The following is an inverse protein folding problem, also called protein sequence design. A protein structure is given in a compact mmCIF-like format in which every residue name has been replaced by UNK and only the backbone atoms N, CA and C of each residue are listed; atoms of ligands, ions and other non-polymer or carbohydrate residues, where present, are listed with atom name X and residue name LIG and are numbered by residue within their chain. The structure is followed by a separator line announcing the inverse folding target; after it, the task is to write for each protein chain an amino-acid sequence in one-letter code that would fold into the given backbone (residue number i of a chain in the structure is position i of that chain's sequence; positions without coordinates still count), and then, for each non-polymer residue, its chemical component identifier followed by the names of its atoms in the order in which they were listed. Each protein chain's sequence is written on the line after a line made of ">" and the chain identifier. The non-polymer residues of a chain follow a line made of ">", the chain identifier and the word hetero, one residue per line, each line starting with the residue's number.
data_IF_152032038571
#
_entry.id   IF_152032038571
#
_cell.length_a   1.000
_cell.length_b   1.000
_cell.length_c   1.000
_cell.angle_alpha   90.00
_cell.angle_beta   90.00
_cell.angle_gamma   90.00
#
_symmetry.space_group_name_H-M   'P 1'
#
loop_
_entity.id
_entity.type
_entity.pdbx_description
1 polymer ?
#
# COMPACT_ATOMS: atom_id res chain seq x y z
N UNK A 1 -25.90 16.60 -8.45
CA UNK A 1 -25.48 17.73 -8.13
C UNK A 1 -23.97 17.87 -9.52
N UNK A 2 -24.22 19.19 -10.44
CA UNK A 2 -23.65 19.92 -12.04
C UNK A 2 -23.03 20.53 -11.63
N UNK A 3 -21.76 20.61 -12.22
CA UNK A 3 -20.61 22.13 -11.73
C UNK A 3 -21.31 23.05 -12.01
N UNK A 4 -21.15 24.46 -11.43
CA UNK A 4 -22.09 25.82 -11.70
C UNK A 4 -20.46 26.34 -12.23
N UNK A 5 -20.47 26.19 -13.76
CA UNK A 5 -19.66 27.09 -14.78
C UNK A 5 -20.48 28.52 -14.56
N UNK A 6 -19.91 29.62 -14.60
CA UNK A 6 -20.49 30.95 -14.82
C UNK A 6 -20.03 31.07 -16.26
N UNK A 7 -21.06 31.38 -17.46
CA UNK A 7 -20.97 32.03 -18.51
C UNK A 7 -21.15 33.56 -18.23
N UNK A 8 -20.19 34.14 -18.91
CA UNK A 8 -20.15 35.87 -18.70
C UNK A 8 -20.25 36.34 -20.15
N UNK A 9 -20.82 36.78 -21.42
CA UNK A 9 -21.18 36.68 -22.14
C UNK A 9 -21.57 38.41 -22.37
N UNK A 10 -20.63 39.14 -22.62
CA UNK A 10 -20.66 40.93 -23.04
C UNK A 10 -21.20 40.86 -24.03
N UNK A 11 -21.72 40.89 -25.00
CA UNK A 11 -22.34 41.43 -26.61
C UNK A 11 -21.84 43.11 -26.55
N UNK A 12 -20.72 43.37 -27.47
CA UNK A 12 -21.06 44.56 -28.33
C UNK A 12 -20.79 44.03 -29.58
N UNK A 13 -21.93 44.20 -30.26
CA UNK A 13 -22.25 44.38 -31.44
C UNK A 13 -21.13 44.98 -32.20
N UNK A 14 -21.22 44.81 -33.07
CA UNK A 14 -20.28 44.82 -34.56
C UNK A 14 -19.03 44.92 -34.97
N UNK A 15 -19.06 44.23 -35.99
CA UNK A 15 -17.57 43.72 -36.89
C UNK A 15 -17.79 42.61 -37.41
N UNK A 16 -17.12 41.63 -38.31
CA UNK A 16 -17.58 40.00 -38.74
C UNK A 16 -16.17 39.60 -38.40
N UNK A 17 -16.32 38.48 -37.11
CA UNK A 17 -15.27 37.39 -37.00
C UNK A 17 -16.16 35.91 -36.48
N UNK A 18 -15.95 34.94 -36.68
CA UNK A 18 -16.52 34.19 -36.41
C UNK A 18 -16.17 34.14 -34.65
N UNK A 19 -17.03 34.25 -33.41
CA UNK A 19 -16.72 34.06 -32.44
C UNK A 19 -16.25 32.37 -32.17
N UNK A 20 -14.68 32.04 -32.23
CA UNK A 20 -14.38 31.13 -31.24
C UNK A 20 -14.68 30.75 -30.05
N UNK A 21 -15.63 30.17 -29.41
CA UNK A 21 -15.74 30.07 -27.69
C UNK A 21 -14.70 29.30 -27.82
N UNK A 22 -12.97 29.83 -27.38
CA UNK A 22 -11.89 29.05 -26.48
C UNK A 22 -12.82 28.79 -25.23
N UNK A 23 -13.78 27.44 -25.19
CA UNK A 23 -13.40 26.61 -23.90
C UNK A 23 -11.79 26.84 -23.85
N UNK A 24 -11.72 27.28 -22.27
CA UNK A 24 -10.22 27.67 -21.24
C UNK A 24 -10.42 26.15 -20.86
N UNK A 25 -10.43 25.11 -21.02
CA UNK A 25 -10.17 23.78 -20.53
C UNK A 25 -9.07 24.50 -19.18
N UNK A 26 -9.86 24.28 -18.24
CA UNK A 26 -8.64 24.39 -16.93
C UNK A 26 -7.42 22.95 -17.46
N UNK A 27 -6.33 22.83 -17.23
CA UNK A 27 -5.07 21.96 -17.71
C UNK A 27 -5.86 21.27 -17.33
N UNK A 28 -6.10 20.01 -17.58
CA UNK A 28 -6.40 18.93 -17.00
C UNK A 28 -5.16 18.36 -15.83
N UNK A 29 -5.55 18.81 -14.77
CA UNK A 29 -4.57 18.15 -13.38
C UNK A 29 -4.72 16.77 -13.70
N UNK A 30 -3.08 16.55 -14.18
CA UNK A 30 -2.70 15.02 -14.40
C UNK A 30 -3.46 13.79 -13.33
N UNK A 31 -4.71 13.27 -13.77
CA UNK A 31 -5.21 12.50 -13.01
C UNK A 31 -3.87 11.67 -11.98
N UNK A 32 -4.59 11.30 -10.58
CA UNK A 32 -3.47 10.63 -10.00
C UNK A 32 -4.37 9.62 -9.57
N UNK A 33 -3.34 8.56 -9.46
CA UNK A 33 -4.03 7.34 -9.13
C UNK A 33 -3.33 6.59 -8.53
N UNK A 34 -3.51 5.62 -7.34
CA UNK A 34 -3.13 5.23 -6.20
C UNK A 34 -2.99 3.55 -5.87
N UNK A 35 -2.61 3.08 -6.57
CA UNK A 35 -3.00 0.80 -5.98
C UNK A 35 -1.95 0.70 -4.59
N UNK A 36 -2.75 0.18 -3.64
CA UNK A 36 -1.75 -0.19 -2.24
C UNK A 36 -1.89 -1.71 -1.83
N UNK A 37 -0.99 -2.21 -2.02
CA UNK A 37 -0.68 -3.19 -1.73
C UNK A 37 0.08 -3.59 -0.11
N UNK A 38 -0.25 -4.59 0.62
CA UNK A 38 0.34 -4.54 2.02
C UNK A 38 -0.37 -5.90 3.14
N UNK A 39 -0.30 -5.34 4.26
CA UNK A 39 -0.67 -6.01 5.46
C UNK A 39 -1.42 -5.47 6.29
N UNK A 40 -1.50 -5.55 7.27
CA UNK A 40 -2.41 -4.75 8.60
C UNK A 40 -1.70 -3.42 8.60
N UNK A 41 -0.74 -3.22 8.24
CA UNK A 41 -0.41 -1.38 8.11
C UNK A 41 -1.21 -1.05 7.11
N UNK A 42 -1.68 -1.14 6.33
CA UNK A 42 -2.16 -0.59 4.80
C UNK A 42 -3.52 -1.25 4.56
N UNK A 43 -4.24 -2.05 5.62
CA UNK A 43 -5.36 -3.05 4.78
C UNK A 43 -6.70 -1.65 5.73
N UNK A 44 -7.52 -1.55 4.72
CA UNK A 44 -8.27 -0.56 4.60
C UNK A 44 -9.73 -1.02 5.53
N UNK A 45 -9.79 -1.88 5.68
CA UNK A 45 -10.52 -3.09 6.43
C UNK A 45 -11.36 -4.22 5.35
N UNK A 46 -10.24 -4.83 4.44
CA UNK A 46 -10.60 -5.64 3.44
C UNK A 46 -11.07 -7.30 4.10
N UNK A 47 -10.41 -7.56 5.39
CA UNK A 47 -10.35 -8.56 6.04
C UNK A 47 -11.74 -8.79 6.39
N UNK A 48 -12.84 -7.72 6.91
CA UNK A 48 -14.19 -7.79 7.29
C UNK A 48 -14.74 -8.72 6.48
N UNK A 49 -14.56 -9.08 5.17
CA UNK A 49 -14.82 -9.33 3.89
C UNK A 49 -14.84 -10.72 3.85
N UNK A 50 -14.15 -11.34 4.51
CA UNK A 50 -13.53 -12.96 4.31
C UNK A 50 -14.41 -13.77 5.21
N UNK A 51 -14.60 -14.90 5.06
CA UNK A 51 -15.96 -15.76 5.48
C UNK A 51 -15.46 -16.93 6.72
N UNK A 52 -14.47 -16.32 7.16
CA UNK A 52 -14.09 -17.18 8.52
C UNK A 52 -12.70 -16.39 9.29
N UNK A 53 -13.09 -15.97 10.57
CA UNK A 53 -12.17 -16.13 11.68
C UNK A 53 -11.07 -15.21 11.77
N UNK A 54 -10.68 -13.94 11.14
CA UNK A 54 -9.91 -12.95 11.31
C UNK A 54 -11.20 -12.40 11.53
N UNK A 55 -11.81 -12.18 11.98
CA UNK A 55 -12.22 -11.21 12.90
C UNK A 55 -11.59 -10.95 14.27
N UNK A 56 -10.49 -10.23 13.96
CA UNK A 56 -9.56 -9.50 14.88
C UNK A 56 -10.46 -8.71 15.77
N UNK A 57 -10.35 -8.18 16.63
CA UNK A 57 -10.75 -6.98 17.77
C UNK A 57 -11.20 -6.14 16.98
N UNK A 58 -10.11 -5.59 15.34
CA UNK A 58 -10.67 -4.62 14.76
C UNK A 58 -11.73 -4.23 14.10
N UNK A 59 -12.98 -4.93 14.50
CA UNK A 59 -14.72 -4.39 14.28
C UNK A 59 -15.19 -3.91 15.64
N UNK A 60 -14.70 -3.29 16.71
CA UNK A 60 -15.01 -3.54 18.54
C UNK A 60 -14.37 -1.82 18.51
N UNK A 61 -14.32 -1.57 19.63
CA UNK A 61 -13.81 -0.24 20.00
C UNK A 61 -12.32 -0.84 20.38
N UNK A 62 -11.38 0.33 20.42
CA UNK A 62 -10.96 1.52 20.14
C UNK A 62 -11.26 1.66 18.46
N UNK A 63 -11.13 1.03 17.83
CA UNK A 63 -10.66 1.06 16.57
C UNK A 63 -11.72 1.92 15.84
N UNK A 64 -11.10 3.03 14.71
CA UNK A 64 -11.58 4.04 13.88
C UNK A 64 -12.21 5.22 14.84
N UNK A 65 -12.08 5.15 16.13
CA UNK A 65 -12.50 5.90 17.04
C UNK A 65 -11.97 7.76 16.94
N UNK A 66 -10.74 7.95 15.99
CA UNK A 66 -10.36 9.04 15.90
C UNK A 66 -10.91 9.84 14.57
N UNK A 67 -10.96 9.08 13.95
CA UNK A 67 -11.27 9.50 12.00
C UNK A 67 -12.88 9.06 12.07
N UNK A 68 -13.13 8.10 11.80
CA UNK A 68 -14.45 7.48 11.00
C UNK A 68 -15.49 7.15 12.23
N UNK A 69 -15.44 7.47 13.48
CA UNK A 69 -16.37 7.18 14.37
C UNK A 69 -16.99 5.80 14.58
N UNK A 70 -16.56 5.11 14.07
CA UNK A 70 -16.47 3.73 14.20
C UNK A 70 -15.47 2.72 13.38
N UNK A 71 -15.60 1.89 13.89
CA UNK A 71 -14.41 0.76 13.31
C UNK A 71 -15.20 0.37 11.73
N UNK A 72 -13.79 0.48 10.68
CA UNK A 72 -14.16 0.32 9.92
C UNK A 72 -12.84 -0.91 9.44
N UNK A 73 -12.67 -1.71 10.86
CA UNK A 73 -11.75 -2.75 10.09
C UNK A 73 -10.58 -2.82 10.33
N UNK A 74 -10.10 -1.53 10.15
CA UNK A 74 -8.47 -1.39 10.31
C UNK A 74 -7.84 -1.50 10.93
N UNK A 75 -6.49 -1.65 11.25
CA UNK A 75 -5.49 -2.05 12.43
C UNK A 75 -5.45 -0.93 13.32
N UNK A 76 -5.94 0.43 13.10
CA UNK A 76 -5.96 1.79 13.90
C UNK A 76 -7.28 2.30 14.61
N UNK A 77 -7.18 3.12 15.08
CA UNK A 77 -8.03 4.39 15.95
C UNK A 77 -8.66 4.70 14.62
N UNK A 78 -8.28 4.96 14.00
CA UNK A 78 -8.26 5.93 12.80
C UNK A 78 -8.06 5.76 11.10
N UNK A 79 -7.06 6.60 10.63
CA UNK A 79 -6.72 6.41 9.40
C UNK A 79 -5.73 5.99 9.36
N UNK A 80 -4.76 5.47 7.83
CA UNK A 80 -3.57 4.48 8.32
C UNK A 80 -2.96 5.13 6.90
N UNK A 81 -1.60 4.89 7.10
CA UNK A 81 -0.47 5.55 6.36
C UNK A 81 -0.45 6.01 4.52
N UNK A 82 -1.80 4.23 4.02
CA UNK A 82 -2.12 5.14 2.67
C UNK A 82 -3.61 6.33 2.44
N UNK A 83 -4.19 5.95 3.86
CA UNK A 83 -5.19 7.13 3.79
C UNK A 83 -4.25 8.54 4.03
N UNK A 84 -3.40 8.88 4.56
CA UNK A 84 -2.55 9.83 4.44
C UNK A 84 -2.39 10.39 3.06
N UNK A 85 -1.65 9.91 2.73
CA UNK A 85 -0.88 9.76 1.10
C UNK A 85 -1.99 9.95 0.37
N UNK A 86 -3.06 9.53 0.27
CA UNK A 86 -4.36 9.71 -0.76
C UNK A 86 -4.43 11.20 -0.70
N UNK A 87 -4.90 11.28 0.41
CA UNK A 87 -5.41 12.75 1.10
C UNK A 87 -4.31 14.06 0.63
N UNK A 88 -2.66 13.66 1.22
CA UNK A 88 -2.36 14.42 0.39
C UNK A 88 -1.97 14.55 -0.68
N UNK A 89 -2.54 13.71 -2.00
CA UNK A 89 -2.69 13.47 -3.21
C UNK A 89 -3.69 14.52 -3.63
N UNK A 90 -4.68 15.03 -2.92
CA UNK A 90 -5.83 15.17 -3.49
C UNK A 90 -6.89 14.08 -4.03
N UNK A 91 -6.71 12.93 -3.46
CA UNK A 91 -7.50 11.55 -3.54
C UNK A 91 -8.27 11.19 -2.68
N UNK A 92 -9.56 10.90 -2.82
CA UNK A 92 -10.84 10.39 -1.65
C UNK A 92 -9.81 8.93 -0.96
N UNK A 93 -9.88 9.08 0.30
CA UNK A 93 -9.39 7.62 0.94
C UNK A 93 -10.39 6.36 0.39
N UNK A 94 -9.20 5.71 0.11
CA UNK A 94 -9.19 4.28 -0.79
C UNK A 94 -10.56 3.57 0.21
N UNK A 95 -11.20 2.99 -0.08
CA UNK A 95 -12.01 2.48 0.48
C UNK A 95 -11.75 0.73 0.43
N UNK A 96 -12.10 -0.11 1.34
CA UNK A 96 -11.80 -1.81 0.99
C UNK A 96 -12.14 -2.42 -0.52
N UNK A 97 -11.13 -2.89 -1.27
CA UNK A 97 -11.32 -3.49 -2.54
C UNK A 97 -12.48 -4.20 -2.31
N UNK A 98 -12.51 -5.09 -1.68
CA UNK A 98 -13.55 -6.34 -1.29
C UNK A 98 -15.22 -5.52 -0.78
N UNK A 99 -15.14 -4.56 -0.53
CA UNK A 99 -16.39 -3.86 -0.29
C UNK A 99 -17.64 -3.94 -1.56
N UNK A 100 -18.55 -4.29 -1.39
CA UNK A 100 -20.21 -4.21 -2.19
C UNK A 100 -19.95 -3.14 -2.59
N UNK A 101 -19.17 -2.28 -3.09
CA UNK A 101 -19.78 -0.92 -3.58
C UNK A 101 -19.35 -0.61 -5.34
N UNK A 102 -19.96 0.22 -5.90
CA UNK A 102 -19.62 0.36 -7.48
C UNK A 102 -18.53 0.98 -7.63
N UNK A 103 -17.23 0.18 -7.54
CA UNK A 103 -16.14 0.57 -7.65
C UNK A 103 -15.68 1.49 -8.96
N UNK A 104 -15.01 2.87 -9.13
CA UNK A 104 -14.37 3.26 -10.42
C UNK A 104 -13.37 3.37 -10.74
N UNK A 105 -12.28 2.97 -9.58
CA UNK A 105 -10.91 2.51 -10.15
C UNK A 105 -10.16 3.38 -10.64
N UNK A 106 -10.30 4.46 -11.21
CA UNK A 106 -9.92 5.64 -11.74
C UNK A 106 -8.96 6.26 -10.62
N UNK A 107 -9.17 6.64 -9.39
CA UNK A 107 -8.69 6.88 -8.34
C UNK A 107 -7.76 5.61 -7.75
N UNK A 108 -8.07 4.26 -7.97
CA UNK A 108 -6.73 3.45 -7.42
C UNK A 108 -7.62 2.36 -6.71
N UNK A 109 -7.23 1.79 -6.10
CA UNK A 109 -7.89 0.98 -5.37
C UNK A 109 -6.82 0.68 -3.89
N UNK A 110 -7.11 -0.42 -3.08
CA UNK A 110 -6.48 -0.39 -1.83
C UNK A 110 -6.67 -2.29 -1.45
N UNK A 111 -5.58 -2.83 -1.93
CA UNK A 111 -5.89 -4.50 -1.43
C UNK A 111 -5.22 -4.95 -0.60
N UNK A 112 -4.27 -4.15 0.23
CA UNK A 112 -3.83 -4.78 1.42
C UNK A 112 -4.93 -5.50 2.43
N UNK A 113 -4.20 -6.64 3.29
CA UNK A 113 -4.82 -7.06 4.49
C UNK A 113 -4.47 -7.60 5.37
N UNK A 114 -5.03 -7.03 6.52
CA UNK A 114 -4.17 -7.84 7.86
C UNK A 114 -3.59 -9.11 7.87
N UNK A 115 -2.67 -9.39 8.25
CA UNK A 115 -2.12 -11.05 8.40
C UNK A 115 -0.99 -10.94 7.03
N UNK A 116 -1.81 -10.48 5.73
CA UNK A 116 -1.04 -10.49 4.53
C UNK A 116 0.29 -11.14 4.16
N UNK A 117 0.97 -12.14 3.63
CA UNK A 117 2.42 -12.37 3.21
C UNK A 117 2.58 -11.97 2.41
N UNK A 118 3.87 -12.00 2.04
CA UNK A 118 4.66 -12.43 0.65
C UNK A 118 3.86 -13.56 -0.23
N UNK A 119 4.60 -14.58 0.55
CA UNK A 119 4.47 -16.31 0.69
C UNK A 119 2.94 -16.74 1.15
N UNK A 120 2.34 -17.33 0.40
CA UNK A 120 0.92 -17.56 0.41
C UNK A 120 1.04 -18.74 1.99
N UNK A 121 1.58 -19.65 2.74
CA UNK A 121 1.70 -19.97 3.17
C UNK A 121 1.62 -19.15 4.67
N UNK A 122 2.07 -17.91 4.35
CA UNK A 122 1.94 -17.06 5.74
C UNK A 122 0.46 -16.45 6.00
N UNK A 123 0.29 -17.31 7.33
CA UNK A 123 -1.46 -16.86 7.89
C UNK A 123 -2.37 -17.32 6.69
N UNK A 124 -2.72 -18.72 6.57
CA UNK A 124 -3.25 -18.96 5.64
C UNK A 124 -4.97 -18.57 5.95
N UNK A 125 -5.69 -18.19 5.26
CA UNK A 125 -7.08 -17.67 4.71
C UNK A 125 -6.92 -15.80 5.05
N UNK A 126 -6.13 -15.35 5.03
CA UNK A 126 -5.50 -13.95 4.58
C UNK A 126 -5.43 -13.93 3.25
N UNK A 127 -5.27 -12.32 2.50
CA UNK A 127 -4.75 -11.83 1.01
C UNK A 127 -3.21 -12.03 1.17
N UNK A 128 -2.72 -12.91 0.81
CA UNK A 128 -1.49 -12.99 0.36
C UNK A 128 -1.09 -12.34 -0.72
N UNK A 129 0.05 -11.67 -1.04
CA UNK A 129 0.54 -11.02 -2.12
C UNK A 129 0.03 -11.29 -3.59
N UNK A 130 -0.04 -12.80 -3.90
CA UNK A 130 -0.61 -13.05 -5.12
C UNK A 130 -1.97 -13.16 -5.49
N UNK A 131 -2.29 -13.27 -4.42
CA UNK A 131 -4.07 -12.94 -4.50
C UNK A 131 -4.03 -11.07 -4.53
N UNK A 132 -3.97 -10.26 -4.17
CA UNK A 132 -3.95 -9.17 -3.94
C UNK A 132 -3.23 -8.60 -5.37
N UNK A 133 -2.55 -9.15 -6.56
CA UNK A 133 -2.19 -8.79 -7.62
C UNK A 133 -3.21 -9.37 -8.44
N UNK A 134 -4.08 -10.48 -8.31
CA UNK A 134 -4.97 -11.02 -8.69
C UNK A 134 -6.66 -10.27 -9.05
N UNK A 135 -6.68 -9.54 -7.58
CA UNK A 135 -7.44 -8.96 -7.66
C UNK A 135 -6.73 -7.37 -8.66
N UNK A 136 -5.77 -6.88 -8.35
CA UNK A 136 -5.21 -5.87 -9.40
C UNK A 136 -5.03 -5.89 -10.62
N UNK A 137 -4.93 -7.50 -11.55
CA UNK A 137 -5.53 -7.90 -12.61
C UNK A 137 -6.61 -7.60 -12.77
N UNK A 138 -7.66 -8.24 -12.26
CA UNK A 138 -9.10 -7.55 -12.41
C UNK A 138 -9.40 -6.11 -12.24
N UNK A 139 -9.00 -4.95 -11.58
CA UNK A 139 -8.89 -3.68 -11.92
C UNK A 139 -8.53 -3.59 -13.61
N UNK A 140 -7.42 -3.73 -13.25
CA UNK A 140 -6.81 -3.79 -14.88
C UNK A 140 -8.00 -3.75 -16.01
N UNK A 141 -8.45 -5.51 -16.08
CA UNK A 141 -9.54 -5.72 -16.99
C UNK A 141 -10.82 -4.80 -16.41
N UNK A 142 -11.02 -4.01 -15.85
CA UNK A 142 -12.32 -3.09 -16.22
C UNK A 142 -11.75 -1.78 -16.41
N UNK A 143 -10.83 -1.37 -15.98
CA UNK A 143 -9.80 0.18 -16.24
C UNK A 143 -10.27 -0.40 -17.79
N UNK A 144 -9.46 -1.19 -18.37
CA UNK A 144 -9.65 -1.33 -20.23
C UNK A 144 -11.05 -1.25 -20.68
N UNK A 145 -12.06 -2.01 -20.01
CA UNK A 145 -13.14 -1.69 -20.29
C UNK A 145 -13.98 -0.73 -20.33
N UNK A 146 -13.76 0.04 -19.41
CA UNK A 146 -14.61 1.46 -19.13
C UNK A 146 -13.39 2.53 -19.89
N UNK A 147 -12.20 2.78 -19.91
CA UNK A 147 -11.75 3.40 -20.80
C UNK A 147 -10.84 3.46 -22.13
N UNK A 148 -11.37 2.31 -22.21
CA UNK A 148 -10.61 1.41 -23.26
C UNK A 148 -8.98 1.45 -23.26
N UNK A 149 -7.86 0.57 -24.25
CA UNK A 149 -6.94 0.30 -23.36
C UNK A 149 -5.67 1.25 -23.78
N UNK A 150 -5.87 2.29 -24.78
CA UNK A 150 -5.09 3.71 -24.59
C UNK A 150 -5.07 4.12 -23.59
N UNK A 151 -6.29 4.75 -22.27
CA UNK A 151 -6.33 5.58 -21.33
C UNK A 151 -6.16 4.87 -20.67
N UNK A 152 -6.62 3.47 -20.11
CA UNK A 152 -6.40 2.75 -19.37
C UNK A 152 -4.79 2.38 -19.21
N UNK A 153 -3.73 1.70 -20.25
CA UNK A 153 -2.43 2.46 -20.35
C UNK A 153 -1.80 3.45 -19.93
N UNK A 154 -2.39 4.84 -19.76
CA UNK A 154 -2.02 5.88 -19.18
C UNK A 154 -2.26 6.45 -17.84
N UNK A 155 -3.58 5.60 -16.94
CA UNK A 155 -3.25 5.51 -15.72
C UNK A 155 -2.53 4.39 -15.66
N UNK A 156 -1.98 3.09 -15.69
CA UNK A 156 -1.72 2.63 -15.03
C UNK A 156 -0.27 3.00 -14.85
N UNK A 157 0.48 3.39 -16.11
CA UNK A 157 1.84 4.46 -16.29
C UNK A 157 1.98 5.43 -15.15
N UNK A 158 1.17 6.05 -14.81
CA UNK A 158 1.12 7.34 -14.32
C UNK A 158 0.73 6.68 -12.67
N UNK A 159 0.23 5.23 -12.67
CA UNK A 159 -0.36 5.63 -11.06
C UNK A 159 1.16 5.67 -10.21
N UNK A 160 0.58 5.76 -8.95
CA UNK A 160 1.93 5.20 -7.98
C UNK A 160 1.27 3.83 -6.99
N UNK A 161 2.80 3.06 -7.11
CA UNK A 161 1.61 1.60 -6.43
C UNK A 161 2.48 1.40 -5.08
N UNK A 162 2.12 1.44 -3.71
CA UNK A 162 2.50 1.67 -2.94
C UNK A 162 2.31 0.33 -1.87
N UNK A 163 3.67 -0.19 -1.56
CA UNK A 163 3.43 -1.41 -0.65
C UNK A 163 3.94 -1.11 0.37
N UNK A 164 3.58 -2.17 1.55
CA UNK A 164 4.02 -2.47 2.80
C UNK A 164 3.74 -3.84 3.30
N UNK A 165 4.41 -4.94 2.48
CA UNK A 165 4.78 -6.14 2.77
C UNK A 165 5.93 -6.99 3.23
N UNK A 166 5.57 -8.35 4.14
CA UNK A 166 7.33 -9.31 4.10
C UNK A 166 7.42 -9.04 5.33
N UNK A 167 6.73 -8.23 6.22
CA UNK A 167 6.82 -8.21 8.09
C UNK A 167 6.32 -9.75 8.80
N UNK A 168 5.34 -9.59 7.97
CA UNK A 168 4.14 -11.20 8.71
C UNK A 168 5.29 -12.43 8.18
N UNK A 169 5.66 -12.35 7.00
CA UNK A 169 6.58 -13.60 6.84
C UNK A 169 7.98 -13.94 7.69
N UNK A 170 8.34 -12.63 8.23
CA UNK A 170 9.63 -12.63 8.88
C UNK A 170 9.07 -13.30 10.32
N UNK A 171 8.44 -12.32 10.98
CA UNK A 171 7.41 -12.90 11.86
C UNK A 171 7.12 -14.60 12.68
N UNK A 172 6.09 -14.15 11.04
CA UNK A 172 5.45 -16.36 10.92
C UNK A 172 6.94 -16.86 11.41
N UNK A 173 7.87 -17.10 10.65
CA UNK A 173 8.92 -17.86 10.26
C UNK A 173 9.83 -17.85 11.51
N UNK A 174 10.26 -16.67 12.21
CA UNK A 174 10.77 -16.70 13.46
C UNK A 174 10.28 -17.59 14.77
N UNK A 175 8.85 -16.99 14.35
CA UNK A 175 8.03 -17.79 15.64
C UNK A 175 7.95 -19.16 15.77
N UNK A 176 7.99 -19.72 14.19
CA UNK A 176 8.32 -21.36 14.22
C UNK A 176 9.55 -21.81 13.79
N UNK A 177 10.38 -21.13 13.93
CA UNK A 177 12.12 -21.64 13.82
C UNK A 177 12.84 -20.86 14.71
N UNK A 178 12.52 -20.37 15.60
CA UNK A 178 13.44 -19.04 16.55
C UNK A 178 14.96 -19.73 16.44
N UNK A 179 15.49 -20.74 16.21
CA UNK A 179 17.06 -21.50 16.10
C UNK A 179 17.18 -21.93 14.82
N UNK A 180 16.43 -21.59 13.54
CA UNK A 180 17.00 -21.17 12.59
C UNK A 180 17.83 -21.10 12.26
N UNK A 181 19.22 -21.79 11.14
CA UNK A 181 20.74 -21.67 11.12
C UNK A 181 20.67 -20.02 10.54
N UNK A 182 21.86 -19.60 10.64
CA UNK A 182 22.06 -18.29 9.45
C UNK A 182 21.41 -17.97 8.10
N UNK A 183 22.21 -19.53 7.32
CA UNK A 183 21.87 -20.30 6.20
C UNK A 183 20.35 -19.97 5.91
N UNK A 184 19.56 -20.84 6.53
CA UNK A 184 18.05 -20.90 6.64
C UNK A 184 17.19 -19.58 6.27
N UNK A 185 17.61 -18.89 6.94
CA UNK A 185 17.41 -17.15 7.53
C UNK A 185 17.34 -16.84 6.02
N UNK A 186 18.51 -16.40 5.45
CA UNK A 186 19.11 -16.44 3.93
C UNK A 186 18.40 -16.84 3.28
N UNK A 187 18.13 -18.45 2.93
CA UNK A 187 17.54 -18.97 2.08
C UNK A 187 16.03 -18.40 2.07
N UNK A 188 15.30 -18.15 3.24
CA UNK A 188 14.08 -17.73 3.42
C UNK A 188 13.40 -16.26 3.05
N UNK A 189 14.95 -15.43 3.27
CA UNK A 189 14.65 -14.03 2.81
C UNK A 189 14.65 -14.15 1.70
N UNK A 190 15.46 -14.69 0.42
CA UNK A 190 15.78 -14.64 -0.24
C UNK A 190 14.50 -15.44 -1.54
N UNK A 191 13.81 -16.41 -1.06
CA UNK A 191 12.08 -16.85 -1.43
C UNK A 191 10.96 -15.93 -1.54
N UNK A 192 11.10 -14.73 -0.26
CA UNK A 192 9.94 -13.74 0.16
C UNK A 192 10.53 -12.77 -1.03
N UNK A 193 11.13 -12.36 -0.82
CA UNK A 193 11.89 -11.24 -1.51
C UNK A 193 11.92 -11.77 -3.40
N UNK A 194 12.08 -12.90 -3.64
CA UNK A 194 12.00 -13.59 -5.35
C UNK A 194 10.31 -13.64 -5.18
N UNK A 195 9.52 -14.03 -4.54
CA UNK A 195 8.29 -14.00 -5.18
C UNK A 195 7.52 -12.41 -5.08
N UNK A 196 8.39 -11.43 -4.36
CA UNK A 196 7.91 -9.95 -4.23
C UNK A 196 8.52 -9.74 -5.59
N UNK A 197 9.26 -9.95 -6.32
CA UNK A 197 10.10 -9.42 -7.04
C UNK A 197 9.30 -9.82 -8.26
N UNK A 198 8.86 -10.99 -8.42
CA UNK A 198 7.62 -11.65 -9.40
C UNK A 198 6.74 -10.72 -9.65
N UNK A 199 6.23 -10.69 -8.41
CA UNK A 199 4.90 -9.67 -8.52
C UNK A 199 4.91 -8.21 -8.62
N UNK A 200 6.31 -7.19 -8.77
CA UNK A 200 6.66 -5.73 -9.00
C UNK A 200 7.01 -6.13 -10.89
N UNK A 201 7.20 -7.15 -11.24
CA UNK A 201 7.69 -7.67 -12.65
C UNK A 201 6.16 -7.55 -13.16
N UNK A 202 5.19 -8.44 -12.69
CA UNK A 202 3.80 -8.51 -13.09
C UNK A 202 3.23 -7.23 -13.14
N UNK A 203 3.42 -6.22 -12.33
CA UNK A 203 2.68 -4.91 -12.38
C UNK A 203 3.30 -4.11 -13.05
N UNK A 204 4.65 -4.59 -13.49
CA UNK A 204 5.22 -3.41 -14.62
C UNK A 204 4.77 -3.60 -16.10
N UNK A 205 4.99 -5.17 -16.33
CA UNK A 205 4.61 -6.05 -17.70
C UNK A 205 3.14 -5.31 -17.78
N UNK A 206 2.08 -4.99 -16.51
CA UNK A 206 0.40 -4.50 -16.91
C UNK A 206 0.77 -3.41 -17.08
N UNK A 207 2.04 -2.31 -17.12
CA UNK A 207 2.26 -0.60 -17.04
C UNK A 207 2.50 -0.02 -16.23
N UNK A 208 2.44 -0.63 -15.17
CA UNK A 208 3.04 0.11 -13.56
C UNK A 208 4.93 0.47 -13.88
N UNK A 209 4.88 1.81 -13.26
CA UNK A 209 6.06 2.40 -13.47
C UNK A 209 6.59 2.93 -12.75
N UNK A 210 5.66 3.42 -10.87
CA UNK A 210 6.10 4.21 -9.76
C UNK A 210 5.86 3.25 -8.64
N UNK A 211 7.08 2.78 -8.59
CA UNK A 211 6.56 2.10 -7.16
C UNK A 211 6.91 2.65 -5.73
N UNK A 212 6.27 2.55 -4.79
CA UNK A 212 6.42 3.10 -3.37
C UNK A 212 6.83 1.85 -2.54
N UNK A 213 7.64 1.70 -1.84
CA UNK A 213 8.03 0.79 -0.34
C UNK A 213 7.54 1.68 0.66
N UNK A 214 7.19 1.17 1.88
CA UNK A 214 7.21 1.10 3.54
C UNK A 214 8.13 -0.52 3.41
N UNK A 215 9.53 0.16 4.03
CA UNK A 215 10.30 -0.92 3.95
C UNK A 215 9.77 -2.18 5.61
N UNK A 216 10.33 -3.07 5.95
CA UNK A 216 10.03 -3.87 6.90
C UNK A 216 10.44 -3.32 8.76
N UNK A 217 9.80 -2.76 9.51
CA UNK A 217 9.95 -2.09 10.39
C UNK A 217 10.67 -2.68 11.22
N UNK A 218 11.47 -2.22 12.78
CA UNK A 218 12.30 -3.31 13.68
C UNK A 218 11.20 -4.43 14.41
N UNK A 219 11.11 -5.44 13.77
CA UNK A 219 9.78 -6.76 14.37
C UNK A 219 9.95 -7.24 15.31
N UNK A 220 11.24 -6.73 16.12
CA UNK A 220 11.72 -7.28 17.54
C UNK A 220 11.35 -6.27 18.19
N UNK A 221 10.93 -4.98 18.14
CA UNK A 221 10.30 -3.94 19.31
C UNK A 221 8.86 -4.07 19.09
N UNK A 222 8.34 -5.03 18.20
CA UNK A 222 6.47 -5.23 18.63
C UNK A 222 6.33 -5.45 19.94
N UNK A 223 4.95 -5.01 19.84
CA UNK A 223 4.28 -5.33 21.41
C UNK A 223 4.79 -6.56 21.87
N UNK A 224 3.93 -7.65 20.42
CA UNK A 224 3.59 -8.81 20.48
C UNK A 224 5.09 -9.86 20.80
N UNK A 225 6.06 -8.75 20.33
CA UNK A 225 7.42 -10.08 20.66
C UNK A 225 8.48 -9.49 21.73
N UNK A 226 7.89 -7.92 22.07
CA UNK A 226 8.30 -7.88 23.87
C UNK A 226 7.20 -9.04 25.29
N UNK A 227 6.13 -8.86 24.71
CA UNK A 227 5.20 -9.82 25.38
C UNK A 227 5.96 -11.24 25.13
N UNK A 228 6.38 -12.01 24.42
CA UNK A 228 6.62 -13.48 24.16
C UNK A 228 8.29 -13.00 25.26
N UNK A 229 9.25 -11.96 24.89
CA UNK A 229 10.83 -11.93 25.89
C UNK A 229 10.78 -11.21 26.69
N UNK A 230 9.91 -11.10 27.98
CA UNK A 230 9.99 -9.82 29.01
C UNK A 230 11.51 -9.75 29.85
N UNK A 231 12.48 -11.01 29.72
CA UNK A 231 13.48 -10.94 29.93
C UNK A 231 14.08 -10.05 29.15
N UNK A 232 13.72 -9.73 28.02
CA UNK A 232 14.60 -8.15 27.29
C UNK A 232 14.36 -7.00 27.64
N UNK A 233 13.39 -7.01 28.44
CA UNK A 233 12.67 -5.29 29.87
C UNK A 233 13.03 -4.55 28.54
N UNK A 234 13.59 -3.56 28.04
CA UNK A 234 12.93 -2.05 27.66
C UNK A 234 13.79 -2.81 26.10
N UNK A 235 14.61 -3.79 25.99
CA UNK A 235 15.22 -3.95 24.96
C UNK A 235 14.19 -4.77 23.85
N UNK A 236 14.52 -4.96 22.37
CA UNK A 236 14.26 -5.67 21.44
C UNK A 236 14.63 -7.25 20.96
N UNK A 237 14.04 -8.13 20.60
CA UNK A 237 14.52 -9.19 20.15
C UNK A 237 15.01 -9.12 18.83
N UNK A 238 16.47 -9.53 18.72
CA UNK A 238 17.38 -8.93 18.17
C UNK A 238 17.11 -9.80 16.28
N UNK A 239 17.02 -11.64 16.69
CA UNK A 239 16.90 -12.13 15.73
C UNK A 239 16.00 -11.59 14.65
N UNK A 240 14.22 -11.09 15.13
CA UNK A 240 13.32 -10.72 13.84
C UNK A 240 13.70 -9.72 13.52
N UNK A 241 14.37 -8.72 13.78
CA UNK A 241 14.78 -7.54 13.97
C UNK A 241 16.31 -7.12 12.56
N UNK A 242 16.88 -8.45 12.74
CA UNK A 242 18.22 -8.97 11.79
C UNK A 242 17.08 -9.20 11.09
N UNK A 243 16.19 -10.22 10.60
CA UNK A 243 15.79 -10.78 9.49
C UNK A 243 14.92 -9.10 8.75
N UNK A 244 14.45 -8.44 9.73
CA UNK A 244 13.87 -7.36 8.94
C UNK A 244 15.29 -6.30 8.16
N UNK A 245 16.24 -6.36 8.96
CA UNK A 245 17.17 -5.86 8.22
C UNK A 245 17.88 -6.06 6.91
N UNK A 246 17.63 -7.61 7.07
CA UNK A 246 18.32 -8.47 6.05
C UNK A 246 16.93 -8.52 4.69
N UNK A 247 16.31 -8.00 5.12
CA UNK A 247 14.75 -8.08 3.78
C UNK A 247 14.99 -6.55 3.48
N UNK A 248 15.19 -5.57 4.20
CA UNK A 248 15.18 -3.96 3.86
C UNK A 248 16.69 -4.20 3.01
N UNK A 249 18.06 -4.37 3.45
CA UNK A 249 18.63 -4.44 2.09
C UNK A 249 18.42 -5.41 0.75
N UNK A 250 17.87 -6.86 1.04
CA UNK A 250 17.49 -7.28 -0.37
C UNK A 250 16.74 -6.45 -1.15
N UNK A 251 15.66 -6.12 -0.76
CA UNK A 251 14.40 -5.48 -1.49
C UNK A 251 15.18 -3.96 -2.16
N UNK A 252 16.09 -3.28 -1.30
CA UNK A 252 16.90 -2.51 -1.84
C UNK A 252 17.72 -2.40 -3.46
N UNK A 253 18.27 -3.77 -3.13
CA UNK A 253 19.25 -3.81 -3.85
C UNK A 253 18.45 -4.60 -5.13
N UNK A 254 17.14 -5.38 -5.18
CA UNK A 254 16.15 -5.58 -5.76
C UNK A 254 15.55 -4.58 -6.56
N UNK A 255 15.00 -3.69 -5.82
CA UNK A 255 14.56 -2.66 -6.77
C UNK A 255 15.57 -1.58 -7.52
N UNK A 256 16.88 -1.12 -7.02
CA UNK A 256 18.18 -0.87 -7.85
C UNK A 256 18.19 -1.50 -9.64
N UNK A 257 17.76 -2.76 -9.06
CA UNK A 257 18.24 -4.19 -10.72
C UNK A 257 16.78 -3.80 -11.01
N UNK A 258 16.07 -3.77 -10.66
CA UNK A 258 14.53 -3.79 -11.41
C UNK A 258 15.00 -1.71 -12.46
N UNK A 259 15.03 -1.00 -11.38
CA UNK A 259 15.38 0.24 -12.22
C UNK A 259 16.34 -0.15 -13.39
N UNK A 260 17.58 -0.50 -13.25
CA UNK A 260 18.69 -0.48 -14.17
C UNK A 260 18.02 -1.47 -14.89
N UNK A 261 16.90 -1.74 -15.40
CA UNK A 261 16.86 -2.89 -15.97
C UNK A 261 15.37 -2.81 -16.70
N UNK A 262 14.61 -2.12 -16.20
CA UNK A 262 13.08 -1.75 -16.91
C UNK A 262 13.16 -0.79 -17.10
N UNK A 263 13.05 0.20 -18.32
CA UNK A 263 13.01 1.45 -18.49
C UNK A 263 11.30 2.01 -17.86
N UNK A 264 11.78 3.57 -17.49
CA UNK A 264 10.94 3.87 -16.70
C UNK A 264 10.23 3.58 -15.00
N UNK A 265 10.73 2.29 -15.22
CA UNK A 265 10.58 1.98 -13.32
C UNK A 265 11.23 2.79 -12.80
N UNK A 266 10.56 3.84 -11.88
CA UNK A 266 11.04 4.52 -10.76
C UNK A 266 10.64 3.50 -9.18
N UNK A 267 11.23 3.83 -8.32
CA UNK A 267 10.80 3.16 -6.88
C UNK A 267 11.40 4.45 -5.82
N UNK A 268 10.40 4.33 -4.89
CA UNK A 268 11.40 4.59 -3.45
C UNK A 268 10.88 3.87 -2.28
N UNK A 269 12.03 4.45 -1.44
CA UNK A 269 11.54 3.50 0.11
C UNK A 269 11.91 4.35 1.43
N UNK A 270 10.28 4.55 1.77
CA UNK A 270 10.82 5.26 3.19
C UNK A 270 11.06 4.38 4.14
N UNK A 271 12.20 4.90 4.78
CA UNK A 271 12.92 3.90 5.74
C UNK A 271 12.07 3.61 6.89
N UNK A 272 11.07 2.91 7.35
CA UNK A 272 10.04 2.99 8.35
C UNK A 272 10.78 2.07 9.50
N UNK A 273 12.09 1.16 9.12
CA UNK A 273 12.54 0.39 10.05
C UNK A 273 13.47 1.42 10.93
N UNK A 274 13.93 2.81 10.57
CA UNK A 274 15.24 3.38 11.26
C UNK A 274 13.82 4.41 12.01
N UNK A 275 12.51 5.19 11.21
CA UNK A 275 11.68 5.82 11.50
C UNK A 275 11.05 5.86 12.72
N UNK A 276 10.93 4.21 12.75
CA UNK A 276 10.20 3.66 14.14
C UNK A 276 10.82 3.63 14.89
N UNK A 277 12.02 3.11 14.57
CA UNK A 277 12.90 2.61 16.03
C UNK A 277 13.33 4.36 16.68
N UNK A 278 13.64 5.76 15.65
CA UNK A 278 13.30 6.82 16.49
C UNK A 278 12.35 7.28 17.49
N UNK A 279 11.38 6.89 16.69
CA UNK A 279 10.52 7.07 17.72
C UNK A 279 10.03 6.01 19.34
N UNK A 280 10.56 4.66 18.95
CA UNK A 280 10.75 4.19 20.27
C UNK A 280 11.34 4.66 20.87
N UNK A 281 13.01 5.39 20.45
CA UNK A 281 14.17 5.06 21.03
C UNK A 281 14.45 6.81 21.66
N UNK A 282 13.48 7.50 21.25
CA UNK A 282 13.41 8.98 21.27
C UNK A 282 11.68 9.60 21.21
N UNK A 283 10.60 9.16 22.32
CA UNK A 283 9.60 9.19 22.15
C UNK A 283 9.03 10.45 22.23
N UNK A 284 9.80 11.24 23.76
CA UNK A 284 9.35 12.70 23.86
C UNK A 284 9.85 13.41 22.58
N UNK A 285 10.44 13.47 21.46
CA UNK A 285 10.33 14.40 20.18
C UNK A 285 9.13 14.09 19.45
N UNK A 286 8.19 13.40 19.74
CA UNK A 286 6.62 13.14 18.91
C UNK A 286 5.83 13.28 19.99
N UNK A 287 5.85 13.28 21.26
CA UNK A 287 4.60 13.36 21.77
C UNK A 287 4.13 15.29 21.78
N UNK A 288 2.94 15.44 21.22
CA UNK A 288 2.47 16.19 21.08
C UNK A 288 1.50 16.72 22.28
#
# INVERSE_FOLDING_TARGET
>A
MVSLSYLFCVVVSLLDDPLSCHVQSKPEGEQKTLFVFGDSLFDPGNNKYLNASVEGGSLSWPYGETFFNQSTGRLSDGRIVPDFVAQFSELPILPPYLQPIAHQFTDGANFASAGGGVLVQTHPGTINLPAQLSYFKAVVKSLKKKLGDVEAKKVLMRAVYFFSIGGNDYFSFYSENPNASQSYRRQYVGMVIGNLTGVLKEIYDLGGRKIAFQNAGPLGCLPAMKARSPQLGSGCAEEPSALARLHNRALANVLKKLESKLPGFKYSIFDYYNALGDRVNNPSKYEH
#
